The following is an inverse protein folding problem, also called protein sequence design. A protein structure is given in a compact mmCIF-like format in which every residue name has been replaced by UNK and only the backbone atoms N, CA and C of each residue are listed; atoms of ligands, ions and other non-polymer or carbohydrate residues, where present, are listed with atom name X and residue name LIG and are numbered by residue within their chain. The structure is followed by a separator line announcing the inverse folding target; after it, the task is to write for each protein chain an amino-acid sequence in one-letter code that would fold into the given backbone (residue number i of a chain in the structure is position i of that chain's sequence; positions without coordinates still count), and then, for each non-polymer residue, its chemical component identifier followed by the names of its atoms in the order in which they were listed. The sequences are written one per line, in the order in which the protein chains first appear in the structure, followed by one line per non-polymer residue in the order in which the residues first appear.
data_IF_884161432913
#
_entry.id   IF_884161432913
#
_cell.length_a   1.000
_cell.length_b   1.000
_cell.length_c   1.000
_cell.angle_alpha   90.00
_cell.angle_beta   90.00
_cell.angle_gamma   90.00
#
_symmetry.space_group_name_H-M   'P 1'
#
loop_
_entity.id
_entity.type
_entity.pdbx_description
1 polymer ?
#
# COMPACT_ATOMS: atom_id res chain seq x y z
N UNK A 1 15.76 -55.96 -17.58
CA UNK A 1 15.63 -54.41 -16.40
C UNK A 1 14.81 -53.20 -17.19
N UNK A 2 13.81 -53.87 -17.93
CA UNK A 2 12.96 -52.42 -18.61
C UNK A 2 11.52 -52.49 -18.17
N UNK A 3 10.62 -53.53 -17.77
CA UNK A 3 9.58 -53.95 -17.14
C UNK A 3 9.36 -52.98 -15.67
N UNK A 4 10.04 -52.57 -14.66
CA UNK A 4 9.99 -52.13 -13.56
C UNK A 4 10.12 -50.97 -13.70
N UNK A 5 10.20 -49.88 -14.78
CA UNK A 5 10.04 -48.58 -14.63
C UNK A 5 8.59 -48.19 -14.72
N UNK A 6 7.93 -48.82 -15.48
CA UNK A 6 6.40 -48.27 -16.39
C UNK A 6 5.50 -48.70 -14.78
N UNK A 7 5.39 -49.55 -13.73
CA UNK A 7 4.85 -49.80 -13.12
C UNK A 7 4.98 -48.75 -11.79
N UNK A 8 6.64 -47.63 -11.43
CA UNK A 8 6.78 -46.71 -10.47
C UNK A 8 5.66 -45.55 -11.07
N UNK A 9 5.55 -45.08 -11.69
CA UNK A 9 5.30 -43.80 -12.75
C UNK A 9 3.96 -43.91 -12.15
N UNK A 10 2.80 -45.17 -12.83
CA UNK A 10 1.80 -45.40 -12.28
C UNK A 10 1.25 -44.90 -10.75
N UNK A 11 1.93 -45.06 -9.80
CA UNK A 11 1.34 -45.30 -8.62
C UNK A 11 1.50 -43.78 -8.36
N UNK A 12 2.14 -42.69 -8.73
CA UNK A 12 2.58 -41.24 -8.58
C UNK A 12 1.30 -40.69 -8.87
N UNK A 13 0.54 -41.12 -9.90
CA UNK A 13 -0.49 -40.29 -10.06
C UNK A 13 -1.72 -40.50 -9.60
N UNK A 14 -2.26 -41.24 -8.62
CA UNK A 14 -3.50 -41.64 -7.96
C UNK A 14 -3.77 -41.01 -6.77
N UNK A 15 -2.82 -40.59 -6.47
CA UNK A 15 -2.70 -39.61 -4.77
C UNK A 15 -3.70 -38.20 -4.57
N UNK A 16 -3.58 -37.68 -5.93
CA UNK A 16 -3.92 -36.03 -5.95
C UNK A 16 -5.54 -35.81 -6.34
N UNK A 17 -6.07 -36.35 -6.00
CA UNK A 17 -7.66 -36.35 -6.10
C UNK A 17 -8.43 -37.26 -4.47
N UNK A 18 -7.64 -37.08 -3.67
CA UNK A 18 -8.69 -36.81 -1.81
C UNK A 18 -8.38 -35.95 -1.67
N UNK A 19 -9.20 -34.56 -1.93
CA UNK A 19 -9.09 -33.21 -0.85
C UNK A 19 -10.43 -32.35 -1.32
N UNK A 20 -11.49 -32.85 -1.29
CA UNK A 20 -12.29 -32.12 -1.52
C UNK A 20 -13.47 -32.03 0.00
N UNK A 21 -13.26 -31.10 0.98
CA UNK A 21 -14.53 -30.82 1.64
C UNK A 21 -14.58 -30.70 3.21
N UNK A 22 -14.00 -29.77 3.25
CA UNK A 22 -14.64 -29.29 4.58
C UNK A 22 -14.53 -27.65 5.19
N UNK A 23 -15.69 -27.13 4.72
CA UNK A 23 -15.90 -25.64 5.75
C UNK A 23 -15.26 -25.96 7.15
N UNK A 24 -14.48 -25.47 7.95
CA UNK A 24 -14.15 -25.01 8.85
C UNK A 24 -14.27 -23.49 9.12
N UNK A 25 -15.42 -22.39 8.93
CA UNK A 25 -14.83 -21.56 10.17
C UNK A 25 -14.44 -21.66 10.65
N UNK A 26 -13.06 -20.94 10.79
CA UNK A 26 -12.11 -20.08 11.86
C UNK A 26 -11.81 -19.18 11.11
N UNK A 27 -11.90 -18.18 11.47
CA UNK A 27 -11.25 -16.73 11.66
C UNK A 27 -9.84 -17.18 11.77
N UNK A 28 -9.10 -17.31 10.36
CA UNK A 28 -7.60 -17.26 10.49
C UNK A 28 -7.65 -15.88 9.97
N UNK A 29 -6.63 -14.80 11.00
CA UNK A 29 -6.56 -13.65 10.42
C UNK A 29 -6.15 -13.74 8.52
N UNK A 30 -6.96 -12.90 7.92
CA UNK A 30 -6.57 -12.60 6.42
C UNK A 30 -4.90 -12.64 5.93
N UNK A 31 -4.98 -13.48 4.85
CA UNK A 31 -3.58 -13.66 4.46
C UNK A 31 -2.92 -12.24 3.45
N UNK A 32 -3.39 -10.96 4.65
CA UNK A 32 -3.16 -9.74 4.37
C UNK A 32 -2.39 -9.21 2.72
N UNK A 33 -1.25 -10.44 2.42
CA UNK A 33 -0.18 -10.13 1.39
C UNK A 33 -0.44 -11.19 0.60
N UNK A 34 -1.80 -11.51 0.30
CA UNK A 34 -2.01 -12.34 -0.97
C UNK A 34 -1.78 -12.07 -2.46
N UNK A 35 -1.00 -12.45 -3.49
CA UNK A 35 -1.23 -11.87 -4.63
C UNK A 35 -2.65 -12.38 -5.01
N UNK A 36 -2.99 -11.11 -5.75
CA UNK A 36 -4.32 -11.32 -6.45
C UNK A 36 -4.45 -12.47 -7.55
N UNK A 37 -5.10 -14.01 -7.48
CA UNK A 37 -5.65 -14.84 -8.92
C UNK A 37 -5.77 -14.14 -10.14
N UNK A 38 -6.11 -13.27 -10.03
CA UNK A 38 -6.82 -12.71 -11.42
C UNK A 38 -5.98 -11.66 -11.53
N UNK A 39 -5.15 -11.24 -12.50
CA UNK A 39 -4.78 -9.95 -12.94
C UNK A 39 -5.38 -8.96 -12.71
N UNK A 40 -5.17 -7.34 -12.04
CA UNK A 40 -6.03 -6.06 -11.73
C UNK A 40 -4.85 -5.34 -12.48
N UNK A 41 -5.94 -4.72 -13.40
CA UNK A 41 -5.70 -3.90 -14.74
C UNK A 41 -6.23 -2.53 -14.51
N UNK A 42 -5.06 -1.68 -14.44
CA UNK A 42 -4.99 -0.40 -14.47
C UNK A 42 -4.55 0.37 -15.69
N UNK A 43 -5.37 1.36 -16.27
CA UNK A 43 -5.02 1.75 -17.92
C UNK A 43 -4.12 2.94 -17.35
N UNK A 44 -4.40 3.76 -16.09
CA UNK A 44 -2.95 4.77 -15.73
C UNK A 44 -3.42 4.50 -13.97
N UNK A 45 -2.64 4.62 -13.39
CA UNK A 45 -2.79 4.66 -11.94
C UNK A 45 -2.11 5.97 -11.97
N UNK A 46 -2.76 7.10 -10.88
CA UNK A 46 -2.61 8.37 -10.94
C UNK A 46 -1.94 8.23 -9.17
N UNK A 47 -0.96 8.89 -9.49
CA UNK A 47 -0.07 9.25 -7.99
C UNK A 47 0.61 10.47 -7.61
N UNK A 48 -0.17 10.93 -6.27
CA UNK A 48 0.35 12.23 -5.66
C UNK A 48 1.11 11.90 -4.28
N UNK A 49 1.91 12.74 -4.53
CA UNK A 49 3.35 12.98 -3.62
C UNK A 49 2.60 14.29 -2.67
N UNK A 50 2.88 14.86 -1.52
CA UNK A 50 3.32 16.13 -0.47
C UNK A 50 4.21 17.04 -1.52
N UNK A 51 4.76 17.91 -2.13
CA UNK A 51 6.01 18.74 -2.41
C UNK A 51 6.56 18.83 -1.49
N UNK A 52 6.32 19.48 -0.46
CA UNK A 52 7.29 19.98 0.71
C UNK A 52 8.12 20.96 0.43
N UNK A 53 9.72 20.46 0.65
CA UNK A 53 10.54 21.47 0.83
C UNK A 53 11.85 20.31 -0.78
N UNK A 54 10.92 19.16 -1.11
CA UNK A 54 11.80 18.23 -2.40
C UNK A 54 12.12 19.20 -3.59
N UNK A 55 13.73 19.07 -3.99
CA UNK A 55 14.11 20.25 -4.85
C UNK A 55 13.41 19.87 -6.06
N UNK A 56 13.88 20.28 -7.29
CA UNK A 56 13.27 20.25 -8.80
C UNK A 56 13.98 18.61 -9.13
N UNK A 57 15.20 18.36 -8.93
CA UNK A 57 15.56 17.54 -9.44
C UNK A 57 14.86 15.99 -8.52
N UNK A 58 14.81 15.89 -7.62
CA UNK A 58 13.85 14.95 -6.67
C UNK A 58 12.48 14.77 -7.21
N UNK A 59 12.12 15.68 -7.53
CA UNK A 59 10.95 15.52 -8.12
C UNK A 59 10.34 15.26 -9.75
N UNK A 60 11.42 15.66 -10.41
CA UNK A 60 11.91 15.31 -11.69
C UNK A 60 12.25 13.45 -12.01
N UNK A 61 13.16 13.30 -10.74
CA UNK A 61 13.69 11.72 -10.47
C UNK A 61 12.12 10.96 -10.45
N UNK A 62 10.97 10.97 -9.32
CA UNK A 62 9.73 11.12 -8.72
C UNK A 62 8.89 10.19 -10.61
N UNK A 63 9.42 11.48 -11.19
CA UNK A 63 8.23 11.70 -12.43
C UNK A 63 8.60 10.84 -13.51
N UNK A 64 10.06 10.72 -13.24
CA UNK A 64 10.34 9.80 -14.49
C UNK A 64 10.57 8.35 -14.57
N UNK A 65 11.16 7.75 -13.56
CA UNK A 65 10.73 6.56 -12.68
C UNK A 65 10.01 6.06 -11.37
N UNK A 66 8.82 5.01 -11.53
CA UNK A 66 7.81 5.15 -10.23
C UNK A 66 7.94 3.56 -10.16
N UNK A 67 8.99 3.45 -9.08
CA UNK A 67 9.53 1.91 -8.90
C UNK A 67 8.51 1.08 -8.20
N UNK A 68 7.62 1.32 -7.71
CA UNK A 68 6.36 1.15 -6.86
C UNK A 68 5.30 0.97 -8.13
N UNK A 69 5.48 0.83 -9.65
CA UNK A 69 4.43 0.36 -10.70
C UNK A 69 5.52 -1.11 -10.95
N UNK A 70 6.61 -1.23 -10.85
CA UNK A 70 7.33 -2.08 -11.02
C UNK A 70 7.01 -3.15 -9.56
N UNK A 71 7.29 -2.71 -8.94
CA UNK A 71 6.46 -3.63 -7.65
C UNK A 71 5.48 -4.54 -7.79
N UNK A 72 4.50 -3.37 -7.72
CA UNK A 72 2.85 -3.67 -8.42
C UNK A 72 2.92 -4.95 -9.23
N UNK A 73 3.84 -4.59 -10.62
CA UNK A 73 3.51 -5.78 -11.51
C UNK A 73 3.92 -6.81 -11.05
N UNK A 74 4.92 -7.08 -10.31
CA UNK A 74 5.32 -8.23 -9.37
C UNK A 74 4.17 -8.93 -8.38
N UNK A 75 3.51 -8.40 -8.09
CA UNK A 75 2.21 -8.39 -7.13
C UNK A 75 0.88 -8.84 -8.10
N UNK A 76 1.22 -8.73 -9.84
CA UNK A 76 -0.29 -9.04 -10.68
C UNK A 76 -1.00 -8.11 -10.66
N UNK A 77 -0.49 -6.57 -10.50
CA UNK A 77 -1.41 -5.49 -11.12
C UNK A 77 -0.45 -5.03 -12.43
N UNK A 78 -1.16 -4.76 -13.24
CA UNK A 78 -0.64 -4.15 -14.74
C UNK A 78 -1.00 -2.84 -14.73
N UNK A 79 -0.21 -2.17 -14.53
CA UNK A 79 -0.24 -0.38 -15.15
C UNK A 79 0.23 -0.36 -16.22
N UNK A 80 -0.96 0.35 -17.32
CA UNK A 80 -0.49 0.79 -18.18
C UNK A 80 0.57 2.07 -18.49
N UNK A 81 -0.15 3.16 -17.73
CA UNK A 81 0.99 4.30 -17.38
C UNK A 81 0.58 4.80 -16.01
N UNK A 82 1.67 5.38 -15.44
CA UNK A 82 1.52 6.23 -14.25
C UNK A 82 1.54 7.64 -14.63
N UNK A 83 0.55 8.49 -13.61
CA UNK A 83 0.62 10.26 -13.54
C UNK A 83 0.92 10.25 -12.32
N UNK A 84 2.44 10.94 -12.48
CA UNK A 84 2.72 11.51 -11.05
C UNK A 84 2.19 12.90 -10.80
N UNK A 85 1.66 13.08 -9.80
CA UNK A 85 1.25 15.09 -9.66
C UNK A 85 2.06 15.12 -8.21
N UNK A 86 2.09 16.64 -7.66
CA UNK A 86 2.44 16.87 -6.45
C UNK A 86 1.20 18.28 -6.03
N UNK A 87 0.78 17.57 -4.73
CA UNK A 87 -0.15 18.28 -3.88
C UNK A 87 0.81 19.57 -3.45
N UNK A 88 0.25 20.82 -3.65
CA UNK A 88 1.08 21.90 -2.55
C UNK A 88 0.89 22.07 -1.48
N UNK A 89 -0.31 20.96 -0.39
CA UNK A 89 -0.04 21.13 0.45
C UNK A 89 -0.52 19.71 1.33
N UNK A 90 -0.29 18.92 2.22
CA UNK A 90 -1.16 17.28 2.95
C UNK A 90 -2.67 17.71 2.65
N UNK A 91 -3.00 18.47 3.07
CA UNK A 91 -4.38 18.50 2.70
C UNK A 91 -5.26 18.79 1.32
N UNK A 92 -4.47 19.58 0.60
CA UNK A 92 -5.08 19.38 -0.99
C UNK A 92 -4.97 17.64 -1.17
N UNK A 93 -3.58 17.47 -1.13
CA UNK A 93 -3.40 16.09 -1.67
C UNK A 93 -4.16 15.10 -1.46
N UNK A 94 -5.03 14.92 0.20
CA UNK A 94 -6.00 14.91 0.81
C UNK A 94 -6.96 14.53 0.48
N UNK A 95 -7.37 16.08 -0.07
CA UNK A 95 -8.49 16.25 -1.31
C UNK A 95 -8.61 15.81 -2.23
N UNK A 96 -7.95 15.94 -3.08
CA UNK A 96 -7.67 14.79 -4.70
C UNK A 96 -7.48 13.47 -4.22
N UNK A 97 -7.21 13.07 -3.17
CA UNK A 97 -7.85 11.15 -3.02
C UNK A 97 -8.64 11.43 -2.62
N UNK A 98 -9.59 12.05 -1.40
CA UNK A 98 -10.88 12.08 -1.17
C UNK A 98 -11.90 12.27 -2.99
N UNK A 99 -11.64 13.11 -3.41
CA UNK A 99 -12.36 13.39 -4.75
C UNK A 99 -12.07 12.29 -5.95
N UNK A 100 -11.08 11.23 -5.56
CA UNK A 100 -10.82 10.46 -6.66
C UNK A 100 -10.21 10.39 -8.09
N UNK A 101 -9.22 12.12 -7.83
CA UNK A 101 -8.66 12.63 -8.88
C UNK A 101 -7.27 12.14 -8.98
N UNK A 102 -7.10 11.37 -7.66
CA UNK A 102 -5.31 10.72 -7.11
C UNK A 102 -6.27 9.37 -6.85
N UNK A 103 -5.43 8.01 -7.33
CA UNK A 103 -5.75 6.71 -6.71
C UNK A 103 -4.75 6.50 -5.63
N UNK A 104 -3.07 7.08 -5.28
CA UNK A 104 -2.68 6.68 -4.33
C UNK A 104 -1.63 7.62 -3.75
N UNK A 105 -1.79 8.09 -2.60
CA UNK A 105 -1.19 9.19 -2.73
C UNK A 105 -0.01 9.21 -1.32
N UNK A 106 0.95 9.47 -0.98
CA UNK A 106 1.96 9.54 -0.09
C UNK A 106 1.96 11.03 0.48
N UNK A 107 1.29 10.84 1.63
CA UNK A 107 1.05 12.22 2.55
C UNK A 107 1.39 11.64 3.91
N UNK A 108 1.58 13.10 4.64
CA UNK A 108 1.26 12.96 6.40
C UNK A 108 0.10 12.09 6.92
N UNK A 109 -0.09 11.40 7.93
CA UNK A 109 -0.76 10.62 8.35
C UNK A 109 -2.20 11.41 8.99
N UNK A 110 -1.80 12.30 9.85
CA UNK A 110 -3.08 13.47 10.33
C UNK A 110 -3.72 14.24 8.98
N UNK A 111 -3.29 14.55 7.85
CA UNK A 111 -4.12 15.04 6.83
C UNK A 111 -5.56 13.74 5.96
N UNK A 112 -5.41 12.44 6.63
CA UNK A 112 -5.94 11.30 6.55
C UNK A 112 -7.69 11.53 7.34
N UNK A 113 -7.06 12.13 8.46
CA UNK A 113 -8.10 11.80 9.41
C UNK A 113 -9.90 12.78 9.39
N UNK A 114 -9.30 13.71 8.32
CA UNK A 114 -11.19 14.53 7.79
C UNK A 114 -11.17 13.35 6.62
N UNK A 115 -11.10 12.03 6.23
CA UNK A 115 -11.32 12.14 5.03
C UNK A 115 -11.95 10.22 5.48
N UNK A 116 -11.83 9.82 6.31
CA UNK A 116 -12.06 8.53 6.82
C UNK A 116 -13.18 7.74 6.08
N UNK A 117 -14.30 8.54 5.45
CA UNK A 117 -15.68 7.96 4.97
C UNK A 117 -15.19 7.61 3.11
N UNK A 118 -13.58 8.51 2.46
CA UNK A 118 -13.37 8.51 1.13
C UNK A 118 -12.43 7.69 0.82
N UNK A 119 -11.29 7.91 2.11
CA UNK A 119 -9.72 7.50 1.66
C UNK A 119 -9.92 5.78 2.76
N UNK A 120 -9.08 4.76 2.36
CA UNK A 120 -8.63 3.79 2.83
C UNK A 120 -7.08 3.88 3.42
N UNK A 121 -6.56 3.77 4.31
CA UNK A 121 -5.41 3.79 4.41
C UNK A 121 -4.83 2.20 4.23
N UNK A 122 -3.83 1.92 3.32
CA UNK A 122 -3.32 0.97 2.97
C UNK A 122 -1.80 0.47 3.75
N UNK A 123 -1.02 1.39 4.34
CA UNK A 123 0.22 1.66 5.00
C UNK A 123 0.34 2.68 5.81
N UNK A 124 1.12 2.14 7.19
CA UNK A 124 1.17 3.86 8.22
C UNK A 124 2.76 3.71 8.30
N UNK A 125 3.75 4.47 8.13
CA UNK A 125 4.94 4.59 8.42
C UNK A 125 5.20 4.02 10.33
N UNK A 126 6.10 3.34 10.24
CA UNK A 126 6.53 2.48 11.62
C UNK A 126 6.30 3.82 12.78
N UNK A 127 6.01 3.62 13.73
CA UNK A 127 6.77 4.38 14.46
C UNK A 127 7.89 4.10 15.48
N UNK A 128 8.76 4.41 15.93
CA UNK A 128 10.05 4.45 16.46
C UNK A 128 9.38 4.97 18.14
N UNK A 129 9.72 4.34 19.35
CA UNK A 129 9.35 4.58 20.57
C UNK A 129 9.47 6.82 20.66
N UNK A 130 8.28 6.87 20.51
CA UNK A 130 7.91 8.49 21.15
C UNK A 130 7.98 9.24 19.44
N UNK A 131 7.95 8.88 18.47
CA UNK A 131 7.88 9.08 17.05
C UNK A 131 6.31 9.70 17.19
N UNK A 132 5.91 11.34 17.11
CA UNK A 132 4.37 11.61 17.13
C UNK A 132 3.92 11.35 15.96
N UNK A 133 2.44 11.49 16.32
CA UNK A 133 1.32 10.76 15.01
C UNK A 133 1.56 11.66 14.00
N UNK A 134 1.53 13.16 14.37
CA UNK A 134 2.08 14.16 13.02
C UNK A 134 3.32 14.11 12.30
N UNK A 135 4.26 13.43 13.00
CA UNK A 135 5.64 13.36 12.00
C UNK A 135 5.50 11.86 11.50
N UNK A 136 4.58 11.31 11.32
CA UNK A 136 3.83 9.80 10.74
C UNK A 136 3.87 9.91 9.31
N UNK A 137 4.44 9.12 8.44
CA UNK A 137 3.49 9.35 6.86
C UNK A 137 2.63 8.51 6.64
N UNK A 138 1.69 8.63 5.99
CA UNK A 138 0.38 7.31 5.36
C UNK A 138 0.59 7.57 3.53
N UNK A 139 0.47 6.07 3.14
CA UNK A 139 -0.06 5.62 1.81
C UNK A 139 -1.16 5.31 1.95
N UNK A 140 -2.41 6.26 1.33
CA UNK A 140 -3.52 5.83 1.35
C UNK A 140 -3.91 5.95 -0.03
N UNK A 141 -5.13 5.37 -0.15
CA UNK A 141 -6.19 4.77 -1.24
C UNK A 141 -7.41 5.54 -1.42
N UNK A 142 -7.88 6.15 -2.75
CA UNK A 142 -9.28 6.48 -2.65
C UNK A 142 -10.24 5.44 -3.04
N UNK A 143 -11.07 5.55 -2.06
CA UNK A 143 -12.27 5.10 -2.24
C UNK A 143 -13.36 4.76 -3.42
N UNK A 144 -13.13 5.90 -4.11
CA UNK A 144 -13.68 6.44 -5.45
C UNK A 144 -13.76 5.42 -6.41
N UNK A 145 -12.66 5.58 -7.08
CA UNK A 145 -11.85 4.03 -8.05
C UNK A 145 -11.78 2.46 -7.66
N UNK A 146 -13.30 2.13 -7.64
CA UNK A 146 -13.80 0.82 -7.62
C UNK A 146 -12.54 -0.17 -7.99
N UNK A 147 -11.26 -0.11 -8.89
CA UNK A 147 -10.25 -1.01 -8.91
C UNK A 147 -9.19 -0.69 -7.89
N UNK A 148 -8.89 0.25 -7.53
CA UNK A 148 -7.72 0.51 -6.43
C UNK A 148 -8.28 0.43 -4.95
N UNK A 149 -9.81 0.54 -4.78
CA UNK A 149 -10.71 0.55 -3.35
C UNK A 149 -10.53 -1.04 -3.36
N UNK A 150 -10.10 -1.93 -4.01
CA UNK A 150 -10.52 -3.64 -3.71
C UNK A 150 -9.26 -4.30 -2.51
N UNK A 151 -9.86 -5.05 -2.06
CA UNK A 151 -8.91 -5.55 -1.30
C UNK A 151 -7.76 -6.33 -1.61
N UNK A 152 -8.37 -6.78 -3.03
CA UNK A 152 -6.91 -7.10 -3.36
C UNK A 152 -5.75 -6.21 -4.59
N UNK A 153 -6.04 -5.07 -4.83
CA UNK A 153 -5.29 -4.42 -4.40
C UNK A 153 -4.35 -3.77 -3.45
N UNK A 154 -5.25 -3.31 -2.62
CA UNK A 154 -4.81 -3.24 -1.24
C UNK A 154 -3.31 -4.08 -0.87
N UNK A 155 -3.82 -5.17 -0.72
CA UNK A 155 -2.95 -6.60 -0.57
C UNK A 155 -1.98 -6.43 -1.06
N UNK A 156 -1.99 -5.94 -2.58
CA UNK A 156 -0.94 -6.22 -3.97
C UNK A 156 -0.20 -5.05 -3.53
N UNK A 157 -0.41 -3.51 -2.95
CA UNK A 157 -0.23 -2.47 -2.55
C UNK A 157 0.77 -3.08 -1.68
N UNK A 158 0.42 -3.40 -0.45
CA UNK A 158 1.24 -3.09 0.88
C UNK A 158 2.27 -4.77 0.71
N UNK A 159 1.86 -5.51 -0.18
CA UNK A 159 2.83 -6.68 -0.19
C UNK A 159 4.22 -5.74 -1.44
N UNK A 160 3.58 -5.17 -2.20
CA UNK A 160 4.71 -4.12 -3.07
C UNK A 160 5.65 -3.53 -2.01
N UNK A 161 5.13 -2.75 -1.11
CA UNK A 161 5.91 -1.72 -0.48
C UNK A 161 6.51 -2.55 0.83
N UNK A 162 6.39 -3.68 1.22
CA UNK A 162 7.43 -4.54 2.07
C UNK A 162 8.22 -5.09 1.01
N UNK A 163 7.94 -5.62 -0.24
CA UNK A 163 9.34 -5.97 -0.86
C UNK A 163 10.39 -4.85 -1.15
N UNK A 164 9.96 -3.52 -1.65
CA UNK A 164 10.69 -2.43 -1.78
C UNK A 164 11.38 -2.16 -0.59
N UNK A 165 10.87 -2.08 0.60
CA UNK A 165 11.70 -2.30 1.87
C UNK A 165 12.41 -3.27 2.40
N UNK A 166 12.60 -4.44 1.74
CA UNK A 166 13.19 -5.15 1.93
C UNK A 166 14.64 -5.16 1.07
N UNK A 167 14.72 -4.79 -0.02
CA UNK A 167 15.99 -4.36 -0.91
C UNK A 167 16.40 -2.81 -0.94
N UNK A 168 17.54 -2.97 -0.85
CA UNK A 168 18.08 -1.77 -1.16
C UNK A 168 18.34 -0.81 -2.41
N UNK A 169 17.24 -1.20 -3.41
CA UNK A 169 16.75 -0.26 -4.63
C UNK A 169 15.34 0.54 -4.09
N UNK A 170 14.76 -1.06 -3.94
CA UNK A 170 13.18 -0.47 -3.00
C UNK A 170 13.63 0.81 -1.77
N UNK A 171 14.03 0.25 -0.89
CA UNK A 171 14.27 1.33 0.31
C UNK A 171 14.85 2.66 -0.27
N UNK A 172 15.61 2.98 -1.26
CA UNK A 172 16.03 4.10 -1.64
C UNK A 172 15.12 4.75 -2.84
N UNK A 173 14.15 4.58 -3.31
CA UNK A 173 12.95 4.60 -3.98
C UNK A 173 12.11 5.29 -3.10
N UNK A 174 11.69 4.44 -1.95
CA UNK A 174 10.85 4.38 -1.15
C UNK A 174 11.55 6.26 0.30
N UNK A 175 12.38 6.08 0.44
CA UNK A 175 13.20 7.29 1.15
C UNK A 175 12.79 8.56 -0.24
N UNK A 176 12.61 8.66 -1.45
CA UNK A 176 12.09 9.67 -2.61
C UNK A 176 10.60 10.00 -2.01
N UNK A 177 10.08 8.60 -2.04
CA UNK A 177 8.33 8.98 -1.48
C UNK A 177 8.47 9.22 -0.70
N UNK A 178 8.47 9.36 0.69
CA UNK A 178 8.94 9.66 2.07
C UNK A 178 9.55 11.05 2.23
N UNK A 179 8.65 12.13 2.98
CA UNK A 179 10.08 13.01 3.32
C UNK A 179 10.25 12.74 4.85
N UNK A 180 11.56 11.97 4.80
CA UNK A 180 12.06 11.82 6.24
C UNK A 180 13.37 11.10 5.73
N UNK A 181 13.77 10.23 7.18
CA UNK A 181 14.41 8.84 7.14
C UNK A 181 14.10 7.47 7.18
N UNK A 182 14.53 6.75 6.94
CA UNK A 182 14.10 5.24 6.60
C UNK A 182 13.65 4.76 7.53
N UNK A 183 12.22 4.83 7.62
CA UNK A 183 11.10 4.04 8.11
C UNK A 183 10.55 2.75 7.50
N UNK A 184 10.13 1.73 8.15
CA UNK A 184 9.20 0.34 7.51
C UNK A 184 7.74 0.69 6.98
N UNK A 185 6.89 0.28 6.94
CA UNK A 185 5.51 0.45 6.73
C UNK A 185 5.13 -0.80 7.63
N UNK A 186 3.59 -0.63 8.24
CA UNK A 186 2.86 -1.39 8.47
C UNK A 186 1.29 -1.21 7.86
N UNK A 187 0.82 -2.21 7.62
CA UNK A 187 -0.51 -1.94 7.23
C UNK A 187 -0.95 -1.73 9.00
N UNK A 188 -2.32 -0.91 7.93
CA UNK A 188 -2.98 0.00 9.66
C UNK A 188 -4.49 0.47 8.85
N UNK A 189 -5.34 0.71 9.45
CA UNK A 189 -6.52 1.38 9.32
C UNK A 189 -6.81 2.71 9.92
N UNK A 190 -7.98 3.83 9.44
CA UNK A 190 -7.98 4.61 10.71
C UNK A 190 -8.86 4.48 11.72
N UNK A 191 -9.65 3.16 12.03
CA UNK A 191 -9.86 2.79 12.95
C UNK A 191 -8.96 2.37 14.11
N UNK A 192 -8.14 1.99 14.16
CA UNK A 192 -7.20 1.11 14.82
C UNK A 192 -6.00 2.35 15.24
N UNK A 193 -6.00 3.17 14.68
CA UNK A 193 -5.46 4.55 15.07
C UNK A 193 -6.46 5.75 15.68
N UNK A 194 -7.59 5.24 16.20
CA UNK A 194 -8.40 6.28 16.94
C UNK A 194 -8.15 6.66 18.09
N UNK A 195 -7.09 6.14 19.33
CA UNK A 195 -6.73 6.71 20.47
C UNK A 195 -5.49 7.56 20.14
N UNK A 196 -5.19 7.22 19.10
CA UNK A 196 -3.54 8.23 18.79
C UNK A 196 -4.39 9.35 17.94
N UNK A 197 -5.16 9.29 17.55
CA UNK A 197 -6.01 10.63 16.57
C UNK A 197 -6.60 11.36 17.98
N UNK A 198 -7.26 10.82 19.09
CA UNK A 198 -8.29 11.64 19.97
C UNK A 198 -7.25 12.35 20.57
N UNK A 199 -5.97 11.91 20.79
CA UNK A 199 -5.20 12.67 21.87
C UNK A 199 -4.39 13.40 21.18
N UNK A 200 -4.33 13.61 19.49
CA UNK A 200 -3.58 14.09 18.97
C UNK A 200 -4.41 15.62 18.33
N UNK A 201 -5.69 15.15 18.29
CA UNK A 201 -7.09 16.07 18.31
C UNK A 201 -7.51 17.35 19.63
N UNK A 202 -6.75 16.51 20.65
CA UNK A 202 -7.30 17.60 22.01
C UNK A 202 -6.16 17.66 22.46
N UNK A 203 -4.68 17.30 22.04
CA UNK A 203 -3.61 18.39 21.65
C UNK A 203 -3.65 19.82 20.89
N UNK A 204 -4.04 19.60 19.82
CA UNK A 204 -4.58 20.47 18.57
C UNK A 204 -5.48 21.56 19.94
N UNK A 205 -6.64 21.50 19.85
CA UNK A 205 -7.22 22.16 20.66
C UNK A 205 -6.67 22.84 21.59
N UNK A 206 -5.86 22.09 22.65
CA UNK A 206 -5.09 22.86 23.64
C UNK A 206 -4.34 24.06 23.24
N UNK A 207 -4.00 23.73 22.25
CA UNK A 207 -2.53 24.45 21.68
C UNK A 207 -3.34 25.62 20.94
N UNK A 208 -4.26 25.58 20.81
CA UNK A 208 -5.06 26.79 20.16
C UNK A 208 -5.66 27.90 21.08
N UNK A 209 -6.05 28.19 22.30
CA UNK A 209 -6.36 28.66 23.25
C UNK A 209 -5.36 29.42 24.01
#
# INVERSE_FOLDING_TARGET
MKKCLATLLALVLTLSLAGCGKKNDTDAPGDDDAIPETPIKLETLHVEFVKGERDVDDLLALKDTLPLVAALSERNVEVGSAAVTFGTSAEATAQALADGSVDVAFLPLTACFDHEDTITLALVQDADDGTAIEDREAIAVTKKNKTVATDGFLAALRGAVEDMCASDEGSAALNLYQYGEKHGYTAADLSDLREERAAYEEARLTAAD
#
